data_IF_922003060448
#
_entry.id   IF_922003060448
#
_cell.length_a   1.000
_cell.length_b   1.000
_cell.length_c   1.000
_cell.angle_alpha   90.00
_cell.angle_beta   90.00
_cell.angle_gamma   90.00
#
_symmetry.space_group_name_H-M   'P 1'
#
loop_
_entity.id
_entity.type
_entity.pdbx_description
1 polymer ?
#
# COMPACT_ATOMS: atom_id res chain seq x y z
N UNK A 1 -0.30 22.25 17.59
CA UNK A 1 0.39 21.74 16.05
C UNK A 1 0.57 20.76 16.48
N UNK A 2 -0.39 19.50 15.64
CA UNK A 2 0.32 18.49 15.75
C UNK A 2 0.49 17.94 14.12
N UNK A 3 1.72 18.28 14.00
CA UNK A 3 2.77 17.24 12.93
C UNK A 3 1.73 16.06 12.60
N UNK A 4 1.01 15.98 11.36
CA UNK A 4 0.69 15.22 10.81
C UNK A 4 2.09 14.03 10.41
N UNK A 5 2.22 13.31 11.20
CA UNK A 5 3.40 12.34 11.10
C UNK A 5 3.12 11.66 9.85
N UNK A 6 3.83 11.63 8.54
CA UNK A 6 3.29 10.39 7.45
C UNK A 6 3.86 9.10 8.07
N UNK A 7 2.81 8.34 8.51
CA UNK A 7 3.82 7.38 8.76
C UNK A 7 3.50 6.28 7.28
N UNK A 8 4.71 5.83 7.10
CA UNK A 8 5.36 4.80 5.83
C UNK A 8 5.72 3.27 6.74
N UNK A 9 5.42 2.27 5.67
CA UNK A 9 5.42 1.09 6.07
C UNK A 9 6.75 0.10 4.79
N UNK A 10 7.24 -0.80 4.63
CA UNK A 10 7.75 -1.67 3.97
C UNK A 10 7.01 -2.82 4.04
N UNK A 11 6.92 -3.42 2.87
CA UNK A 11 6.28 -4.94 2.83
C UNK A 11 6.93 -5.66 1.74
N UNK A 12 7.42 -6.69 1.81
CA UNK A 12 7.83 -7.85 0.91
C UNK A 12 6.82 -8.90 0.21
N UNK A 13 6.66 -9.20 -0.62
CA UNK A 13 5.45 -9.51 -1.38
C UNK A 13 6.70 -11.17 -2.21
N UNK A 14 5.85 -12.29 -2.28
CA UNK A 14 6.74 -13.13 -3.01
C UNK A 14 6.81 -12.77 -4.47
N UNK A 15 7.45 -13.72 -5.22
CA UNK A 15 7.73 -13.42 -6.41
C UNK A 15 6.38 -13.93 -7.85
N UNK A 16 5.25 -12.89 -8.10
CA UNK A 16 4.26 -12.96 -9.11
C UNK A 16 5.02 -13.28 -10.10
N UNK A 17 4.46 -15.05 -10.22
CA UNK A 17 4.91 -15.73 -11.38
C UNK A 17 3.92 -15.89 -12.21
N UNK A 18 3.51 -14.89 -13.05
CA UNK A 18 2.19 -15.33 -13.68
C UNK A 18 1.87 -16.76 -14.60
N UNK A 19 2.77 -17.74 -14.32
CA UNK A 19 3.22 -19.32 -15.55
C UNK A 19 2.81 -20.18 -14.44
N UNK A 20 1.73 -21.00 -13.90
CA UNK A 20 1.78 -22.37 -14.04
C UNK A 20 0.36 -22.70 -12.86
N UNK A 21 -0.83 -22.93 -13.56
CA UNK A 21 -1.89 -23.74 -12.84
C UNK A 21 -2.48 -23.86 -11.57
N UNK A 22 -1.68 -23.27 -10.66
CA UNK A 22 -2.51 -23.66 -8.84
C UNK A 22 -1.89 -22.06 -8.07
N UNK A 23 -1.37 -21.14 -8.81
CA UNK A 23 -1.22 -19.90 -7.91
C UNK A 23 -2.57 -18.88 -7.92
N UNK A 24 -3.29 -18.62 -6.97
CA UNK A 24 -4.02 -17.86 -6.18
C UNK A 24 -4.43 -17.02 -7.11
N UNK A 25 -6.42 -16.83 -6.48
CA UNK A 25 -7.37 -16.12 -7.02
C UNK A 25 -7.19 -14.56 -5.87
N UNK A 26 -6.14 -14.86 -5.25
CA UNK A 26 -5.72 -14.11 -4.11
C UNK A 26 -4.43 -13.28 -3.94
N UNK A 27 -3.97 -13.15 -5.29
CA UNK A 27 -2.69 -12.46 -5.22
C UNK A 27 -1.33 -12.51 -4.80
N UNK A 28 -0.10 -11.97 -4.68
CA UNK A 28 1.15 -12.80 -3.85
C UNK A 28 1.12 -12.36 -2.11
N UNK A 29 1.47 -13.61 -1.87
CA UNK A 29 1.50 -13.65 -0.41
C UNK A 29 3.07 -12.31 -0.05
N UNK A 30 2.72 -11.86 1.18
CA UNK A 30 3.20 -11.21 2.06
C UNK A 30 4.33 -11.98 2.70
N UNK A 31 5.78 -11.63 2.41
CA UNK A 31 6.73 -12.36 3.28
C UNK A 31 7.60 -11.79 4.31
N UNK A 32 7.88 -10.97 3.89
CA UNK A 32 7.62 -9.60 5.25
C UNK A 32 7.22 -8.20 5.48
N UNK A 33 6.65 -7.74 6.25
CA UNK A 33 5.83 -6.59 6.91
C UNK A 33 6.90 -5.90 8.09
N UNK A 34 7.42 -4.47 8.05
CA UNK A 34 7.69 -3.65 8.59
C UNK A 34 6.70 -3.69 10.06
N UNK A 35 7.19 -3.57 11.48
CA UNK A 35 6.13 -3.25 12.28
C UNK A 35 5.40 -2.14 12.26
N UNK A 36 5.75 -0.88 11.78
CA UNK A 36 5.01 0.13 11.10
C UNK A 36 4.20 -0.01 10.43
N UNK A 37 3.71 -1.04 9.49
CA UNK A 37 2.21 -1.59 9.20
C UNK A 37 1.05 -1.21 10.44
N UNK A 38 1.44 -1.19 11.45
CA UNK A 38 0.52 -1.15 12.20
C UNK A 38 -0.35 0.83 12.44
N UNK A 39 0.70 1.23 12.28
CA UNK A 39 0.37 3.26 12.01
C UNK A 39 -0.19 3.25 10.69
N UNK A 40 -0.30 2.31 9.53
CA UNK A 40 -1.15 2.31 8.13
C UNK A 40 -2.46 2.16 8.35
N UNK A 41 -2.27 0.70 8.80
CA UNK A 41 -3.73 -0.19 8.54
C UNK A 41 -3.92 -0.70 10.14
N UNK A 42 -3.64 -0.47 11.14
CA UNK A 42 -3.57 -1.13 12.42
C UNK A 42 -3.75 -2.21 12.37
N UNK A 43 -2.96 -2.73 11.75
CA UNK A 43 -2.70 -4.47 12.21
C UNK A 43 -1.20 -5.13 12.62
N UNK A 44 -1.62 -6.17 13.26
CA UNK A 44 0.02 -6.45 13.34
C UNK A 44 0.38 -6.86 12.36
N UNK A 45 1.92 -6.78 11.95
CA UNK A 45 2.53 -7.22 11.45
C UNK A 45 3.28 -8.62 10.89
N UNK A 46 2.89 -9.68 12.72
CA UNK A 46 3.06 -11.21 12.26
C UNK A 46 1.99 -11.91 12.10
N UNK A 47 0.57 -11.16 11.83
CA UNK A 47 -0.78 -11.86 11.46
C UNK A 47 -0.35 -11.35 9.90
N UNK A 48 0.02 -10.54 8.81
CA UNK A 48 0.15 -10.25 7.94
C UNK A 48 1.07 -11.14 7.06
N UNK A 49 1.55 -11.85 7.42
CA UNK A 49 3.01 -13.04 6.71
C UNK A 49 2.02 -14.40 6.48
N UNK A 50 2.48 -14.91 5.41
CA UNK A 50 1.65 -15.67 4.70
C UNK A 50 0.74 -15.81 4.13
N UNK A 51 -0.15 -14.10 4.50
CA UNK A 51 -1.26 -13.82 3.64
C UNK A 51 -1.25 -13.22 2.51
N UNK A 52 -1.95 -13.46 1.42
CA UNK A 52 -2.04 -12.17 0.29
C UNK A 52 -2.67 -11.13 0.27
N UNK A 53 -1.11 -10.52 0.03
CA UNK A 53 -1.47 -9.11 -0.31
C UNK A 53 -2.81 -8.77 -0.81
N UNK A 54 -3.60 -8.98 -2.12
CA UNK A 54 -4.36 -8.82 -2.70
C UNK A 54 -6.23 -8.43 -1.67
N UNK A 55 -5.84 -9.33 -0.43
CA UNK A 55 -6.80 -9.32 0.25
C UNK A 55 -6.81 -8.12 1.09
N UNK A 56 -5.87 -7.53 1.16
CA UNK A 56 -5.72 -6.32 2.11
C UNK A 56 -5.83 -5.08 1.70
N UNK A 57 -6.12 -5.34 -0.57
CA UNK A 57 -6.26 -4.29 -0.77
C UNK A 57 -7.91 -4.27 -0.99
N UNK A 58 -8.90 -3.17 -1.06
CA UNK A 58 -9.85 -2.75 -1.04
C UNK A 58 -10.39 -3.56 -2.31
N UNK A 59 -11.99 -3.93 -1.99
CA UNK A 59 -12.19 -4.52 -3.40
C UNK A 59 -12.45 -3.22 -4.89
N UNK A 60 -12.95 -2.70 -4.61
CA UNK A 60 -12.79 -1.28 -5.58
C UNK A 60 -11.59 -1.41 -6.25
N UNK A 61 -10.18 -1.49 -5.90
CA UNK A 61 -8.64 -1.40 -6.20
C UNK A 61 -7.84 -2.52 -7.04
N UNK A 62 -8.91 -4.11 -6.67
CA UNK A 62 -7.88 -4.92 -6.41
C UNK A 62 -7.51 -4.74 -7.87
N UNK A 63 -8.43 -4.58 -9.22
CA UNK A 63 -7.98 -4.98 -10.89
C UNK A 63 -6.83 -4.05 -10.55
N UNK A 64 -7.16 -2.56 -10.20
CA UNK A 64 -5.56 -1.55 -10.54
C UNK A 64 -4.32 -2.65 -9.70
N UNK A 65 -4.50 -2.68 -8.54
CA UNK A 65 -3.33 -2.83 -7.99
C UNK A 65 -2.57 -4.24 -9.15
N UNK A 66 -3.31 -5.09 -9.13
CA UNK A 66 -3.11 -6.65 -9.97
C UNK A 66 -2.51 -6.39 -11.57
N UNK A 67 -2.82 -5.39 -11.73
CA UNK A 67 -2.34 -4.93 -12.96
C UNK A 67 -0.71 -3.74 -12.99
N UNK A 68 -0.87 -3.01 -11.62
CA UNK A 68 0.62 -2.41 -11.01
C UNK A 68 1.42 -3.33 -10.81
N UNK A 69 1.16 -4.66 -10.07
CA UNK A 69 1.83 -5.94 -9.83
C UNK A 69 2.80 -6.64 -10.91
N UNK A 70 1.64 -7.25 -11.91
CA UNK A 70 1.84 -7.18 -13.31
C UNK A 70 3.49 -6.24 -14.27
N UNK A 71 2.75 -4.63 -13.78
CA UNK A 71 3.82 -4.47 -14.54
C UNK A 71 5.17 -4.14 -13.63
N UNK A 72 5.00 -4.30 -12.64
CA UNK A 72 6.74 -4.48 -11.82
C UNK A 72 7.14 -5.75 -12.37
N UNK A 73 6.61 -7.07 -12.22
CA UNK A 73 6.70 -8.42 -12.78
C UNK A 73 7.55 -8.23 -14.09
N UNK A 74 7.60 -7.23 -15.26
CA UNK A 74 7.91 -6.82 -16.34
C UNK A 74 9.11 -6.12 -16.42
N UNK A 75 9.10 -5.07 -15.05
CA UNK A 75 9.89 -4.19 -15.31
C UNK A 75 11.36 -4.27 -14.35
N UNK A 76 12.37 -3.58 -14.35
CA UNK A 76 13.46 -3.18 -13.08
C UNK A 76 13.32 -1.45 -12.35
N UNK A 77 12.40 -1.02 -13.10
CA UNK A 77 12.14 0.39 -12.73
C UNK A 77 11.15 0.52 -11.24
N UNK A 78 11.67 1.36 -10.34
CA UNK A 78 10.42 1.78 -10.08
C UNK A 78 9.55 2.16 -10.46
N UNK A 79 8.16 1.92 -9.94
CA UNK A 79 6.94 2.22 -9.91
C UNK A 79 5.96 2.85 -8.77
N UNK A 80 5.59 4.00 -9.32
CA UNK A 80 4.31 4.59 -8.06
C UNK A 80 3.44 4.62 -8.54
N UNK A 81 2.58 3.90 -6.95
CA UNK A 81 0.85 3.55 -7.37
C UNK A 81 0.14 4.15 -6.36
N UNK A 82 -0.86 4.80 -6.54
CA UNK A 82 -2.24 4.93 -5.44
C UNK A 82 -3.35 4.13 -5.59
N UNK A 83 -3.40 3.51 -4.05
CA UNK A 83 -4.39 2.29 -4.07
C UNK A 83 -4.75 2.55 -2.78
N UNK A 84 -6.39 2.02 -2.79
CA UNK A 84 -6.60 1.70 -1.23
C UNK A 84 -6.10 0.42 -0.44
N UNK A 85 -6.13 0.70 0.71
CA UNK A 85 -6.31 -0.86 1.69
C UNK A 85 -7.17 -0.48 2.95
N UNK A 86 -7.55 -1.87 3.08
CA UNK A 86 -8.24 -2.34 4.25
C UNK A 86 -8.23 -1.37 5.57
N UNK A 87 -8.41 -0.71 6.43
CA UNK A 87 -8.27 -0.77 7.78
C UNK A 87 -8.74 -1.90 8.12
N UNK A 88 -7.72 -2.22 9.71
CA UNK A 88 -7.93 -3.53 10.83
C UNK A 88 -8.69 -4.45 10.39
N UNK A 89 -7.72 -5.22 9.01
CA UNK A 89 -8.14 -6.43 8.46
C UNK A 89 -8.23 -7.56 9.82
N UNK A 90 -9.24 -7.78 9.79
CA UNK A 90 -9.38 -9.26 10.25
C UNK A 90 -9.22 -10.79 9.71
N UNK A 91 -7.94 -11.09 10.08
CA UNK A 91 -7.27 -12.00 9.63
C UNK A 91 -7.52 -13.34 10.37
N UNK A 92 -8.75 -14.46 9.46
CA UNK A 92 -8.89 -15.76 10.41
C UNK A 92 -8.63 -16.80 9.16
N UNK A 93 -7.69 -17.59 9.30
CA UNK A 93 -7.00 -19.04 8.85
C UNK A 93 -6.83 -18.42 7.50
N UNK A 94 -6.02 -17.11 7.16
CA UNK A 94 -5.77 -16.85 6.09
C UNK A 94 -6.66 -15.99 4.88
N UNK A 95 -7.81 -15.73 5.41
CA UNK A 95 -9.20 -15.05 5.17
C UNK A 95 -9.03 -13.31 5.71
N UNK A 96 -10.08 -12.87 5.14
CA UNK A 96 -10.39 -11.57 5.98
C UNK A 96 -11.81 -11.13 6.26
N UNK A 97 -12.31 -11.81 7.57
CA UNK A 97 -13.47 -11.46 7.55
C UNK A 97 -14.00 -9.98 8.10
N UNK A 98 -14.27 -8.76 7.26
CA UNK A 98 -14.88 -7.71 7.51
C UNK A 98 -15.85 -7.09 6.57
N UNK A 99 -17.14 -7.03 7.42
CA UNK A 99 -18.22 -6.43 6.46
C UNK A 99 -17.56 -5.19 5.79
N UNK A 100 -17.59 -5.50 4.40
CA UNK A 100 -17.52 -4.11 3.77
C UNK A 100 -17.96 -2.92 4.04
N UNK A 101 -19.01 -2.69 4.15
CA UNK A 101 -19.91 -1.69 4.21
C UNK A 101 -19.52 -1.25 5.62
N UNK A 102 -18.89 -1.60 6.97
CA UNK A 102 -18.42 -1.16 7.89
C UNK A 102 -16.88 -0.99 7.93
N UNK A 103 -16.34 -1.08 6.92
CA UNK A 103 -14.90 -0.93 6.96
C UNK A 103 -14.06 -0.42 6.13
N UNK A 104 -13.44 0.99 7.11
CA UNK A 104 -12.82 1.99 6.74
C UNK A 104 -11.75 1.46 5.61
N UNK A 105 -10.79 2.64 4.98
CA UNK A 105 -10.37 2.53 4.09
C UNK A 105 -9.16 3.44 4.21
N UNK A 106 -8.05 2.84 3.71
CA UNK A 106 -6.59 3.91 3.79
C UNK A 106 -6.04 3.84 2.85
N UNK A 107 -6.06 5.50 2.20
CA UNK A 107 -5.32 5.76 0.82
C UNK A 107 -3.95 5.74 0.92
N UNK A 108 -3.17 4.49 0.15
CA UNK A 108 -1.68 4.60 0.25
C UNK A 108 -1.06 5.33 -0.63
N UNK A 109 0.06 5.76 -1.06
CA UNK A 109 0.65 5.70 -2.12
C UNK A 109 1.69 4.49 -2.03
N UNK A 110 1.78 3.75 -3.14
CA UNK A 110 2.93 2.38 -2.99
C UNK A 110 4.34 2.81 -4.28
N UNK A 111 5.41 3.19 -3.56
CA UNK A 111 6.23 2.88 -4.17
C UNK A 111 7.10 1.62 -4.44
N UNK A 112 7.35 0.63 -5.67
CA UNK A 112 7.09 -0.41 -6.02
C UNK A 112 8.47 -0.74 -6.89
N UNK A 113 8.66 -2.07 -6.51
CA UNK A 113 9.72 -2.56 -7.55
C UNK A 113 10.31 -4.13 -7.71
N UNK A 114 10.30 -4.39 -8.49
CA UNK A 114 10.46 -6.14 -8.79
C UNK A 114 11.79 -6.61 -8.72
N UNK A 115 12.54 -7.33 -7.52
CA UNK A 115 13.62 -8.32 -7.96
C UNK A 115 13.13 -9.74 -8.33
N UNK A 116 14.63 -9.57 -9.28
CA UNK A 116 14.47 -11.36 -9.75
C UNK A 116 14.76 -12.34 -9.02
N UNK A 117 15.18 -12.14 -7.74
CA UNK A 117 15.31 -13.19 -6.71
C UNK A 117 14.35 -13.30 -5.53
N UNK A 118 14.11 -11.91 -4.82
CA UNK A 118 13.36 -11.44 -3.65
C UNK A 118 11.71 -11.16 -3.60
N UNK A 119 11.65 -11.20 -4.90
CA UNK A 119 9.82 -10.74 -5.29
C UNK A 119 9.71 -9.37 -5.67
N UNK A 120 8.53 -8.96 -5.03
CA UNK A 120 8.53 -7.36 -5.10
C UNK A 120 8.22 -6.76 -3.71
N UNK A 121 9.36 -5.31 -3.69
CA UNK A 121 9.17 -4.44 -2.56
C UNK A 121 8.39 -3.55 -2.91
N UNK A 122 7.41 -3.32 -1.77
CA UNK A 122 6.37 -1.98 -1.84
C UNK A 122 6.94 -1.22 -0.30
N UNK A 123 6.92 -0.19 -1.06
CA UNK A 123 6.87 1.45 0.00
C UNK A 123 6.15 1.64 0.26
N UNK A 124 5.40 1.31 1.09
CA UNK A 124 4.14 2.11 1.54
C UNK A 124 3.67 3.68 2.25
N UNK A 125 2.90 4.38 1.98
CA UNK A 125 2.99 5.73 2.86
C UNK A 125 1.73 6.03 2.85
N UNK A 126 1.26 5.91 4.23
CA UNK A 126 -0.25 6.68 4.33
C UNK A 126 -0.87 7.94 3.94
N UNK A 127 -2.09 8.36 2.90
CA UNK A 127 -2.23 9.55 2.65
C UNK A 127 -2.93 9.96 3.41
N UNK A 128 -4.08 9.21 3.52
CA UNK A 128 -5.50 9.76 4.02
C UNK A 128 -6.40 7.90 4.77
N UNK A 129 -6.62 8.55 5.82
CA UNK A 129 -8.01 7.39 6.28
C UNK A 129 -9.58 7.60 5.42
N UNK A 130 -9.84 7.03 5.05
CA UNK A 130 -11.27 7.25 3.96
C UNK A 130 -12.75 6.60 5.18
N UNK A 131 -13.39 6.97 5.09
CA UNK A 131 -15.01 6.76 5.81
C UNK A 131 -15.53 5.02 4.83
N UNK A 132 -16.04 4.35 5.23
CA UNK A 132 -16.55 3.02 4.74
C UNK A 132 -17.16 3.45 3.14
N UNK A 133 -17.37 2.75 2.72
CA UNK A 133 -17.82 2.96 0.97
C UNK A 133 -19.46 3.00 0.96
N UNK A 134 -20.36 4.10 0.66
CA UNK A 134 -21.48 4.17 0.31
C UNK A 134 -21.74 3.55 -0.39
N UNK A 135 -22.37 2.10 -0.52
CA UNK A 135 -23.45 1.67 -2.02
C UNK A 135 -24.48 1.79 -1.69
N UNK A 136 -24.69 2.41 -3.57
CA UNK A 136 -25.89 2.96 -3.38
C UNK A 136 -26.71 1.78 -4.65
N UNK A 137 -28.03 1.46 -4.53
CA UNK A 137 -28.91 0.65 -5.06
C UNK A 137 -28.43 0.19 -6.04
N UNK A 138 -28.16 -1.07 -6.17
CA UNK A 138 -27.36 -1.78 -7.75
C UNK A 138 -25.98 -2.23 -7.43
N UNK A 139 -25.36 -2.80 -6.52
CA UNK A 139 -23.76 -3.20 -6.27
C UNK A 139 -22.71 -3.06 -6.80
N UNK A 140 -22.43 -0.75 -7.25
CA UNK A 140 -21.41 -0.61 -7.67
C UNK A 140 -20.69 0.12 -6.12
N UNK A 141 -19.67 0.32 -6.20
CA UNK A 141 -18.99 0.87 -5.40
C UNK A 141 -18.55 2.59 -6.52
N UNK A 142 -18.96 3.43 -5.48
CA UNK A 142 -18.61 5.09 -5.94
C UNK A 142 -17.01 4.93 -5.64
N UNK A 143 -16.31 4.63 -6.93
CA UNK A 143 -14.80 5.10 -6.77
C UNK A 143 -15.09 6.53 -6.53
N UNK A 144 -14.67 7.02 -5.24
CA UNK A 144 -14.14 8.35 -4.55
C UNK A 144 -13.05 8.45 -5.68
N UNK A 145 -13.11 9.09 -7.03
CA UNK A 145 -11.83 9.35 -8.06
C UNK A 145 -11.07 10.72 -6.71
N UNK A 146 -9.89 9.69 -6.59
CA UNK A 146 -8.69 10.08 -6.23
C UNK A 146 -8.56 11.78 -6.79
N UNK A 147 -9.44 12.60 -6.66
CA UNK A 147 -9.00 14.06 -7.47
C UNK A 147 -7.63 14.31 -6.82
N UNK A 148 -6.96 14.67 -8.01
CA UNK A 148 -5.09 15.48 -7.74
C UNK A 148 -5.41 16.33 -6.70
N UNK A 149 -5.24 16.17 -5.72
CA UNK A 149 -4.72 17.12 -4.16
C UNK A 149 -3.40 17.73 -4.36
N UNK A 150 -3.70 19.12 -5.32
CA UNK A 150 -2.90 20.61 -4.80
C UNK A 150 -1.42 20.57 -4.98
N UNK A 151 -0.65 21.34 -5.74
CA UNK A 151 0.65 21.59 -6.43
C UNK A 151 1.53 22.82 -5.74
N UNK A 152 1.41 22.68 -3.99
CA UNK A 152 1.87 23.21 -3.28
C UNK A 152 3.05 23.27 -2.17
N UNK A 153 3.93 22.56 -2.15
CA UNK A 153 4.96 22.76 -0.91
C UNK A 153 6.51 22.31 -1.67
N UNK A 154 7.14 23.06 -2.18
CA UNK A 154 8.47 23.09 -2.66
C UNK A 154 9.43 23.88 -1.83
N UNK A 155 10.38 22.37 -1.29
CA UNK A 155 11.41 22.86 -0.30
C UNK A 155 12.97 22.76 -1.38
N UNK A 156 14.21 23.12 -1.08
CA UNK A 156 15.32 23.60 -1.51
C UNK A 156 16.13 22.12 -1.21
N UNK A 157 17.38 21.43 -2.23
CA UNK A 157 18.13 20.56 -1.60
C UNK A 157 19.54 21.09 -1.13
N UNK A 158 19.10 21.76 -0.55
CA UNK A 158 20.75 22.04 0.76
C UNK A 158 19.80 22.14 2.24
N UNK A 159 18.64 21.72 2.21
CA UNK A 159 18.04 21.40 3.57
C UNK A 159 18.10 19.78 4.03
N UNK A 160 18.01 18.92 2.67
CA UNK A 160 17.70 17.43 2.71
C UNK A 160 19.46 16.91 3.11
N UNK A 161 20.77 17.58 3.57
CA UNK A 161 21.73 16.99 3.59
C UNK A 161 22.38 17.25 4.98
N UNK A 162 21.48 17.64 5.57
CA UNK A 162 21.88 17.74 7.17
C UNK A 162 22.26 16.77 7.88
N UNK A 163 23.23 16.28 8.54
CA UNK A 163 23.88 15.30 8.90
C UNK A 163 23.59 15.13 10.11
N UNK A 164 22.54 15.13 10.77
CA UNK A 164 21.96 15.01 12.26
C UNK A 164 21.50 13.52 12.20
N UNK A 165 21.69 13.16 12.85
CA UNK A 165 20.90 11.77 13.29
C UNK A 165 19.81 11.29 14.03
N UNK A 166 19.60 13.34 14.52
CA UNK A 166 18.40 13.28 15.56
C UNK A 166 17.42 13.33 14.42
N UNK A 167 17.22 14.03 13.20
CA UNK A 167 16.53 14.57 12.52
C UNK A 167 15.52 13.58 11.29
N UNK A 168 15.91 12.41 11.38
CA UNK A 168 15.82 10.84 10.40
C UNK A 168 14.36 10.67 10.15
N UNK A 169 13.42 11.35 11.17
CA UNK A 169 12.48 11.17 10.80
C UNK A 169 11.87 12.13 9.88
N UNK A 170 12.07 12.89 9.50
CA UNK A 170 11.39 14.13 8.61
C UNK A 170 12.00 14.08 7.43
N UNK A 171 12.09 13.27 6.75
CA UNK A 171 12.21 13.19 5.25
C UNK A 171 10.84 13.14 4.04
N UNK A 172 10.81 13.96 3.78
CA UNK A 172 9.50 13.75 2.77
C UNK A 172 9.90 13.30 1.38
N UNK A 173 11.15 12.39 1.14
CA UNK A 173 11.82 12.20 -0.32
C UNK A 173 11.29 11.13 -0.83
N UNK A 174 10.05 10.81 -1.12
CA UNK A 174 9.37 9.75 -1.56
C UNK A 174 8.75 10.07 -3.18
N UNK A 175 8.53 11.92 -3.35
CA UNK A 175 8.16 12.17 -4.65
C UNK A 175 9.06 12.62 -5.42
N UNK A 176 10.30 11.85 -5.62
CA UNK A 176 11.45 12.55 -6.65
C UNK A 176 11.86 11.46 -7.37
N UNK A 177 11.67 10.43 -7.48
CA UNK A 177 11.29 9.38 -8.51
C UNK A 177 10.26 9.34 -9.92
N UNK A 178 10.68 10.45 -10.40
CA UNK A 178 9.93 10.62 -11.90
C UNK A 178 10.83 11.39 -12.64
#
# INVERSE_FOLDING_TARGET
MTRNRQAKCVLILENYAPTGERQQVSGPLITFALASIDRIIDADNTDLIDTPFLKLVAPEDIIHVTKYLESLSGSTDVKFERFVLLSRPRIIEGDIEVRDEDNMRVLVEGLGAASSKDGVVLFLRKLRTLPPPKRHNMHEYIHTRIDNAGDDDHLSLLDILSTDPETTDAAPGWSQLR
#
